data_IF_784192667591
#
_entry.id   IF_784192667591
#
_cell.length_a   1.000
_cell.length_b   1.000
_cell.length_c   1.000
_cell.angle_alpha   90.00
_cell.angle_beta   90.00
_cell.angle_gamma   90.00
#
_symmetry.space_group_name_H-M   'P 1'
#
loop_
_entity.id
_entity.type
_entity.pdbx_description
1 polymer ?
#
# COMPACT_ATOMS: atom_id res chain seq x y z
N UNK A 1 -8.28 -8.62 17.94
CA UNK A 1 -8.19 -6.98 17.78
C UNK A 1 -6.95 -6.60 18.37
N UNK A 2 -5.96 -6.80 19.57
CA UNK A 2 -4.51 -5.93 19.60
C UNK A 2 -3.45 -6.98 19.11
N UNK A 3 -3.60 -7.53 19.20
CA UNK A 3 -2.31 -8.48 17.86
C UNK A 3 -2.04 -7.98 16.41
N UNK A 4 -3.59 -7.24 15.91
CA UNK A 4 -3.53 -7.10 15.01
C UNK A 4 -2.67 -5.58 14.97
N UNK A 5 -3.30 -4.58 16.11
CA UNK A 5 -3.06 -3.46 16.40
C UNK A 5 -1.34 -3.16 16.40
N UNK A 6 -0.50 -4.20 17.19
CA UNK A 6 0.52 -4.66 17.36
C UNK A 6 1.57 -4.59 16.00
N UNK A 7 0.64 -4.99 14.94
CA UNK A 7 1.67 -5.29 13.51
C UNK A 7 1.51 -3.79 12.95
N UNK A 8 0.02 -3.23 12.97
CA UNK A 8 0.17 -1.70 12.55
C UNK A 8 1.42 -0.86 13.39
N UNK A 9 1.74 -1.28 14.74
CA UNK A 9 2.55 -0.11 15.63
C UNK A 9 3.34 -0.05 14.92
N UNK A 10 4.03 -1.62 14.69
CA UNK A 10 5.10 -2.54 13.98
C UNK A 10 5.97 -2.00 13.02
N UNK A 11 4.81 -1.37 11.66
CA UNK A 11 5.12 -0.79 10.99
C UNK A 11 5.37 0.57 10.44
N UNK A 12 4.91 1.63 11.24
CA UNK A 12 4.55 2.53 11.80
C UNK A 12 5.97 3.37 12.05
N UNK A 13 6.64 2.42 13.05
CA UNK A 13 7.68 3.02 14.35
C UNK A 13 9.03 2.16 14.26
N UNK A 14 8.84 1.00 13.65
CA UNK A 14 10.01 -0.33 13.71
C UNK A 14 10.49 -0.48 12.39
N UNK A 15 9.84 -0.64 11.26
CA UNK A 15 9.59 -1.24 9.94
C UNK A 15 10.83 -0.04 9.07
N UNK A 16 11.12 -0.99 8.64
CA UNK A 16 12.66 -0.81 7.59
C UNK A 16 11.94 -0.05 6.29
N UNK A 17 10.80 0.73 5.61
CA UNK A 17 10.72 0.70 4.65
C UNK A 17 10.14 2.33 5.06
N UNK A 18 10.85 3.40 4.00
CA UNK A 18 10.29 5.14 4.01
C UNK A 18 9.14 4.75 4.05
N UNK A 19 8.46 6.06 5.14
CA UNK A 19 7.50 6.64 5.33
C UNK A 19 6.26 6.65 3.94
N UNK A 20 6.86 7.18 3.14
CA UNK A 20 6.59 7.32 1.62
C UNK A 20 6.44 5.89 0.87
N UNK A 21 7.55 4.95 0.97
CA UNK A 21 6.95 3.89 0.76
C UNK A 21 5.70 3.21 1.21
N UNK A 22 6.17 2.71 2.86
CA UNK A 22 4.94 2.78 3.22
C UNK A 22 3.61 3.18 2.76
N UNK A 23 3.55 4.22 3.44
CA UNK A 23 1.64 4.95 2.64
C UNK A 23 1.63 4.47 1.06
N UNK A 24 2.81 4.32 0.13
CA UNK A 24 2.41 4.24 -1.19
C UNK A 24 1.88 2.69 -1.19
N UNK A 25 2.49 1.92 -0.71
CA UNK A 25 2.31 0.68 -0.54
C UNK A 25 0.78 0.07 -0.15
N UNK A 26 0.28 1.23 1.38
CA UNK A 26 -0.87 0.91 1.67
C UNK A 26 -2.24 1.87 0.73
N UNK A 27 -1.77 2.49 -0.23
CA UNK A 27 -2.46 3.67 -0.96
C UNK A 27 -3.03 2.64 -1.60
N UNK A 28 -1.96 1.76 -2.74
CA UNK A 28 -1.89 0.94 -3.85
C UNK A 28 -3.16 -0.47 -3.36
N UNK A 29 -2.77 -0.99 -1.86
CA UNK A 29 -3.38 -1.94 -1.45
C UNK A 29 -5.04 -1.83 -1.63
N UNK A 30 -4.94 -0.84 -0.70
CA UNK A 30 -6.82 -0.35 -0.61
C UNK A 30 -7.37 0.34 -1.62
N UNK A 31 -6.40 1.00 -2.92
CA UNK A 31 -7.20 0.94 -3.87
C UNK A 31 -7.59 -0.58 -4.77
N UNK A 32 -6.76 -1.52 -4.67
CA UNK A 32 -6.87 -2.96 -4.98
C UNK A 32 -8.03 -3.64 -4.21
N UNK A 33 -8.25 -3.30 -2.95
CA UNK A 33 -9.34 -3.61 -2.23
C UNK A 33 -10.51 -3.16 -1.70
N UNK A 34 -10.58 -1.76 -2.88
CA UNK A 34 -11.73 -1.13 -2.85
C UNK A 34 -12.20 -0.34 -0.77
N UNK A 35 -11.08 -0.19 -0.83
CA UNK A 35 -11.21 0.17 0.87
C UNK A 35 -11.06 1.17 1.00
N UNK A 36 -12.59 2.08 0.92
CA UNK A 36 -12.14 3.39 1.02
C UNK A 36 -12.03 4.26 2.30
N UNK A 37 -12.41 3.76 3.52
CA UNK A 37 -12.11 4.17 4.38
C UNK A 37 -10.42 4.13 5.18
N UNK A 38 -9.59 3.13 4.85
CA UNK A 38 -8.11 3.42 4.85
C UNK A 38 -7.67 4.56 4.04
N UNK A 39 -8.05 4.62 2.80
CA UNK A 39 -7.75 5.41 1.51
C UNK A 39 -7.44 6.99 2.47
N UNK A 40 -8.81 7.15 3.14
CA UNK A 40 -8.94 8.42 2.57
C UNK A 40 -7.67 9.05 4.46
N UNK A 41 -7.51 8.28 5.19
CA UNK A 41 -6.73 8.31 6.03
C UNK A 41 -5.04 8.52 5.65
N UNK A 42 -4.78 7.36 4.50
CA UNK A 42 -3.66 6.70 4.31
C UNK A 42 -3.02 7.99 3.17
N UNK A 43 -4.01 8.59 2.73
CA UNK A 43 -3.83 9.70 1.81
C UNK A 43 -3.06 11.05 2.57
N UNK A 44 -3.91 11.19 3.66
CA UNK A 44 -3.64 12.50 4.58
C UNK A 44 -2.12 12.13 4.67
N UNK A 45 -1.65 11.12 5.50
CA UNK A 45 -0.36 10.31 6.12
C UNK A 45 0.66 10.26 5.14
N UNK A 46 -0.14 10.26 3.80
CA UNK A 46 1.16 10.01 2.57
C UNK A 46 1.46 11.06 2.09
N UNK A 47 0.95 12.78 2.42
CA UNK A 47 0.32 13.88 2.17
C UNK A 47 1.76 14.09 2.71
N UNK A 48 1.79 14.22 4.35
CA UNK A 48 2.30 14.55 5.61
C UNK A 48 4.02 13.76 5.39
N UNK A 49 4.19 12.61 4.85
CA UNK A 49 5.55 11.80 4.66
C UNK A 49 6.07 12.70 3.10
N UNK A 50 5.23 13.49 2.53
CA UNK A 50 5.52 13.80 1.32
C UNK A 50 6.05 13.09 -0.53
N UNK A 51 5.12 12.13 -0.29
CA UNK A 51 4.22 10.96 -0.90
C UNK A 51 3.71 12.29 -2.27
N UNK A 52 3.91 11.77 -4.00
CA UNK A 52 4.01 13.06 -4.85
C UNK A 52 2.55 12.70 -5.31
N UNK A 53 1.99 13.96 -5.44
CA UNK A 53 0.70 13.87 -5.66
C UNK A 53 0.32 13.42 -6.98
N UNK A 54 1.32 13.31 -8.19
CA UNK A 54 0.99 12.39 -9.34
C UNK A 54 0.87 10.67 -8.84
N UNK A 55 1.18 10.32 -8.10
CA UNK A 55 1.62 9.23 -7.42
C UNK A 55 0.12 8.27 -6.88
N UNK A 56 0.09 9.78 -6.20
CA UNK A 56 -1.45 9.40 -5.43
C UNK A 56 -1.87 9.55 -6.47
N UNK A 57 -2.70 10.20 -7.46
CA UNK A 57 -3.64 10.31 -8.28
C UNK A 57 -3.56 9.24 -9.15
N UNK A 58 -2.17 8.50 -9.43
CA UNK A 58 -1.74 7.50 -10.33
C UNK A 58 -2.59 6.24 -9.87
N UNK A 59 -2.69 6.05 -8.27
CA UNK A 59 -3.10 5.25 -7.80
C UNK A 59 -4.71 5.35 -7.62
N UNK A 60 -5.25 6.35 -7.41
CA UNK A 60 -6.63 7.14 -7.33
C UNK A 60 -7.38 6.49 -8.71
N UNK A 61 -6.89 6.89 -9.78
CA UNK A 61 -7.53 6.20 -11.30
C UNK A 61 -7.48 4.77 -11.87
N UNK A 62 -6.31 3.97 -10.68
CA UNK A 62 -5.77 2.29 -11.00
C UNK A 62 -5.62 2.66 -12.37
N UNK A 63 -4.90 3.17 -13.02
CA UNK A 63 -4.89 2.64 -14.39
C UNK A 63 -2.88 2.54 -14.51
N UNK A 64 -2.38 2.98 -15.77
CA UNK A 64 -0.68 3.02 -16.20
C UNK A 64 -0.05 3.49 -15.05
N UNK A 65 1.35 3.32 -14.91
CA UNK A 65 1.96 4.06 -13.77
C UNK A 65 3.49 4.27 -14.14
N UNK A 66 2.86 4.87 -15.60
CA UNK A 66 3.79 5.98 -16.46
C UNK A 66 4.00 7.11 -15.41
N UNK A 67 3.45 7.80 -14.70
CA UNK A 67 4.42 8.79 -13.60
C UNK A 67 4.81 8.48 -12.92
N UNK A 68 5.08 6.95 -12.57
CA UNK A 68 5.44 6.64 -10.97
C UNK A 68 7.25 6.44 -11.70
N UNK A 69 7.95 6.75 -10.22
CA UNK A 69 9.20 6.57 -10.29
C UNK A 69 9.70 5.05 -10.33
N UNK A 70 10.47 4.62 -11.11
CA UNK A 70 11.27 3.24 -11.00
C UNK A 70 11.12 2.47 -9.38
N UNK A 71 11.13 2.90 -8.55
CA UNK A 71 11.25 2.45 -7.04
C UNK A 71 9.37 2.27 -6.45
N UNK A 72 8.72 3.80 -7.09
CA UNK A 72 7.15 3.77 -6.82
C UNK A 72 6.46 2.44 -7.47
N UNK A 73 6.74 2.90 -8.71
CA UNK A 73 6.22 1.65 -9.82
C UNK A 73 6.25 -0.01 -9.63
N UNK A 74 7.70 -0.30 -9.00
CA UNK A 74 8.16 -1.46 -8.27
C UNK A 74 7.18 -1.77 -7.10
N UNK A 75 6.60 -1.25 -6.14
CA UNK A 75 6.35 -1.50 -5.37
C UNK A 75 4.80 -1.52 -5.32
N UNK A 76 4.15 -0.67 -6.55
CA UNK A 76 2.73 -0.78 -7.20
C UNK A 76 2.10 -1.87 -7.70
N UNK A 77 3.58 -2.82 -8.65
CA UNK A 77 3.71 -4.10 -9.49
C UNK A 77 3.60 -4.92 -8.38
N UNK A 78 4.28 -5.05 -7.20
CA UNK A 78 4.24 -5.74 -6.22
C UNK A 78 2.73 -5.95 -5.57
N UNK A 79 2.18 -5.08 -5.06
CA UNK A 79 1.16 -5.01 -4.42
C UNK A 79 -0.07 -5.55 -5.76
N UNK A 80 -0.22 -5.10 -6.78
CA UNK A 80 -1.00 -5.61 -8.33
C UNK A 80 -0.76 -6.82 -8.02
N UNK A 81 0.40 -7.55 -8.10
CA UNK A 81 0.82 -9.25 -8.81
C UNK A 81 0.02 -9.84 -7.45
N UNK A 82 0.51 -9.48 -6.30
CA UNK A 82 -0.07 -10.17 -5.29
C UNK A 82 -1.72 -10.35 -4.78
N UNK A 83 -2.45 -9.02 -5.15
CA UNK A 83 -4.08 -8.79 -5.03
C UNK A 83 -4.55 -9.51 -6.08
N UNK A 84 -3.74 -9.56 -7.94
CA UNK A 84 -4.33 -10.02 -8.82
C UNK A 84 -4.03 -11.28 -9.22
N UNK A 85 -2.93 -11.79 -9.20
CA UNK A 85 -2.28 -12.98 -9.15
C UNK A 85 -1.95 -14.11 -8.17
N UNK A 86 -2.11 -13.88 -6.83
CA UNK A 86 -1.79 -14.25 -5.48
C UNK A 86 -0.04 -14.77 -5.85
N UNK A 87 0.77 -14.60 -6.08
CA UNK A 87 1.97 -14.33 -6.14
C UNK A 87 3.14 -13.28 -7.11
N UNK A 88 4.55 -12.86 -6.88
CA UNK A 88 4.90 -12.58 -7.52
C UNK A 88 5.68 -13.51 -8.83
N UNK A 89 5.90 -12.74 -9.59
CA UNK A 89 6.65 -13.75 -10.57
C UNK A 89 8.43 -13.54 -10.48
N UNK A 90 9.06 -14.62 -10.92
CA UNK A 90 10.32 -14.77 -10.31
C UNK A 90 10.87 -13.22 -10.38
N UNK A 91 11.07 -13.17 -12.03
CA UNK A 91 11.14 -11.58 -12.39
C UNK A 91 11.24 -10.25 -11.24
N UNK A 92 9.98 -10.19 -10.86
CA UNK A 92 9.68 -9.09 -10.16
C UNK A 92 10.32 -9.31 -8.57
N UNK A 93 10.04 -10.40 -8.05
CA UNK A 93 10.74 -10.91 -6.99
C UNK A 93 12.15 -10.53 -6.93
N UNK A 94 13.09 -10.86 -7.86
CA UNK A 94 14.50 -10.81 -8.12
C UNK A 94 14.66 -9.03 -8.16
N UNK A 95 14.04 -8.42 -8.91
CA UNK A 95 13.90 -7.07 -8.80
C UNK A 95 13.85 -6.45 -7.70
N UNK A 96 12.61 -6.73 -6.88
CA UNK A 96 12.12 -6.53 -5.68
C UNK A 96 13.38 -6.94 -4.56
N UNK A 97 14.12 -7.77 -4.63
CA UNK A 97 15.09 -8.12 -3.98
C UNK A 97 16.49 -7.41 -4.11
N UNK A 98 16.92 -7.41 -5.07
CA UNK A 98 17.52 -6.38 -5.46
C UNK A 98 17.70 -4.78 -5.00
N UNK A 99 16.42 -4.24 -5.53
CA UNK A 99 16.17 -2.67 -5.10
C UNK A 99 15.94 -2.27 -3.97
N UNK A 100 15.27 -3.44 -2.99
CA UNK A 100 14.75 -3.46 -1.70
C UNK A 100 15.71 -3.82 -0.48
N UNK A 101 16.53 -5.15 -0.55
CA UNK A 101 17.00 -5.73 0.04
C UNK A 101 16.12 -6.81 0.44
N UNK A 102 16.48 -7.97 1.25
CA UNK A 102 15.57 -8.83 2.10
C UNK A 102 14.43 -7.98 2.85
N UNK A 103 15.17 -7.46 4.07
CA UNK A 103 14.44 -6.77 4.75
C UNK A 103 12.96 -5.88 4.34
N UNK A 104 13.67 -4.87 3.64
CA UNK A 104 12.45 -4.35 3.55
C UNK A 104 11.23 -5.07 2.20
N UNK A 105 11.68 -5.85 1.36
CA UNK A 105 10.93 -6.99 0.60
C UNK A 105 9.88 -7.76 1.35
N UNK A 106 10.77 -8.10 2.21
CA UNK A 106 9.37 -9.16 3.05
C UNK A 106 8.36 -7.94 3.90
N UNK A 107 9.00 -6.50 4.05
CA UNK A 107 8.01 -5.68 5.11
C UNK A 107 7.01 -5.36 3.64
N UNK A 108 7.70 -5.44 3.04
CA UNK A 108 6.33 -4.80 1.40
C UNK A 108 5.45 -5.63 1.42
N UNK A 109 5.62 -7.22 1.79
CA UNK A 109 4.77 -8.50 1.48
C UNK A 109 3.71 -8.23 2.31
N UNK A 110 4.75 -7.94 3.74
CA UNK A 110 4.18 -8.25 4.82
C UNK A 110 3.14 -7.27 5.25
N UNK A 111 3.20 -5.91 4.81
CA UNK A 111 2.12 -4.58 4.81
C UNK A 111 1.11 -4.89 3.72
N UNK A 112 1.22 -5.54 2.82
CA UNK A 112 0.27 -5.96 2.00
C UNK A 112 -0.42 -6.73 2.24
N UNK A 113 -0.14 -7.86 2.90
CA UNK A 113 -1.27 -8.51 3.56
C UNK A 113 -1.58 -8.24 4.84
N UNK A 114 -1.17 -6.99 5.42
CA UNK A 114 -1.46 -6.51 6.50
C UNK A 114 -2.93 -5.34 5.94
N UNK A 115 -2.74 -4.55 5.06
CA UNK A 115 -3.75 -3.78 4.49
C UNK A 115 -4.89 -4.70 3.64
N UNK A 116 -4.10 -5.29 3.39
CA UNK A 116 -5.50 -6.58 2.70
C UNK A 116 -6.43 -7.08 4.14
N UNK A 117 -5.96 -7.77 4.86
CA UNK A 117 -7.07 -7.98 6.10
C UNK A 117 -7.73 -6.64 6.70
N UNK A 118 -6.97 -5.78 6.51
CA UNK A 118 -7.79 -4.37 7.24
C UNK A 118 -8.54 -4.34 5.90
N UNK A 119 -8.50 -4.13 4.42
CA UNK A 119 -9.50 -3.76 3.93
C UNK A 119 -10.69 -5.04 3.65
N UNK A 120 -10.49 -6.43 4.23
CA UNK A 120 -11.65 -7.58 4.35
C UNK A 120 -12.59 -6.86 5.53
N UNK A 121 -12.31 -6.40 6.79
CA UNK A 121 -12.60 -5.99 7.45
C UNK A 121 -13.39 -4.73 7.26
N UNK A 122 -12.75 -4.01 6.97
CA UNK A 122 -13.57 -2.67 5.99
C UNK A 122 -14.54 -2.61 5.76
N UNK A 123 -14.38 -3.40 4.57
CA UNK A 123 -15.73 -3.68 3.53
C UNK A 123 -17.00 -4.61 3.70
N UNK A 124 -16.07 -5.63 4.91
CA UNK A 124 -16.80 -6.96 5.66
C UNK A 124 -17.89 -6.47 6.41
N UNK A 125 -17.61 -5.24 7.26
CA UNK A 125 -18.49 -4.38 8.05
C UNK A 125 -19.36 -3.44 7.69
N UNK A 126 -18.97 -2.94 5.93
CA UNK A 126 -19.57 -0.99 5.41
C UNK A 126 -18.76 -0.20 5.71
N UNK A 127 -17.72 -0.01 6.41
CA UNK A 127 -17.38 0.95 7.34
C UNK A 127 -17.04 1.92 6.01
N UNK A 128 -17.74 2.96 5.75
CA UNK A 128 -17.60 4.22 4.94
C UNK A 128 -16.22 5.14 5.62
N UNK A 129 -16.14 5.73 4.35
CA UNK A 129 -15.49 6.78 4.73
C UNK A 129 -16.35 7.80 5.16
N UNK A 130 -15.57 8.94 6.00
CA UNK A 130 -16.42 9.93 6.55
C UNK A 130 -16.55 10.50 6.11
N UNK A 131 -17.87 11.49 6.10
CA UNK A 131 -19.02 11.86 5.01
C UNK A 131 -17.84 13.41 4.44
N UNK A 132 -18.06 13.78 3.27
CA UNK A 132 -16.89 14.27 2.30
C UNK A 132 -15.80 14.59 2.35
N UNK A 133 -15.12 12.79 2.60
CA UNK A 133 -13.94 12.84 2.34
C UNK A 133 -13.78 12.77 0.75
N UNK A 134 -12.60 12.88 0.07
CA UNK A 134 -12.20 12.81 -1.22
C UNK A 134 -11.86 11.18 -1.54
N UNK A 135 -12.08 10.71 -1.97
CA UNK A 135 -11.90 9.10 -1.98
C UNK A 135 -11.53 8.58 -3.84
N UNK A 136 -11.43 8.00 -4.21
CA UNK A 136 -11.15 6.74 -5.65
C UNK A 136 -12.44 6.03 -6.28
#
# INVERSE_FOLDING_TARGET
AERIAAVETYFRSEGALAATDRELVILATAREMGAHFPWTRHEIRGREAGLRSDAVEALRVNKVLDALTPRERLLVEMVRSLLREHRLSDELFLRGLAELGAEQLVETIALIGHYSLIGSVVNAFGIAAPAGSVTF
#
